data_IF_837614921383
#
_entry.id   IF_837614921383
#
_cell.length_a   1.000
_cell.length_b   1.000
_cell.length_c   1.000
_cell.angle_alpha   90.00
_cell.angle_beta   90.00
_cell.angle_gamma   90.00
#
_symmetry.space_group_name_H-M   'P 1'
#
loop_
_entity.id
_entity.type
_entity.pdbx_description
1 polymer ?
#
# COMPACT_ATOMS: atom_id res chain seq x y z
N UNK A 1 -17.54 17.36 -7.67
CA UNK A 1 -17.52 16.32 -8.16
C UNK A 1 -16.81 16.04 -6.63
N UNK A 2 -17.04 15.01 -5.69
CA UNK A 2 -16.53 14.55 -4.94
C UNK A 2 -15.21 13.75 -5.01
N UNK A 3 -14.13 13.93 -4.59
CA UNK A 3 -12.76 13.53 -4.08
C UNK A 3 -12.65 11.59 -4.57
N UNK A 4 -12.17 11.31 -5.02
CA UNK A 4 -11.86 9.84 -5.43
C UNK A 4 -11.38 9.42 -3.78
N UNK A 5 -11.59 8.51 -3.33
CA UNK A 5 -11.09 8.26 -2.16
C UNK A 5 -9.74 7.40 -1.86
N UNK A 6 -8.61 7.10 -1.14
CA UNK A 6 -7.60 6.61 -1.18
C UNK A 6 -7.97 5.02 -0.73
N UNK A 7 -9.45 4.79 -0.45
CA UNK A 7 -9.68 3.25 0.50
C UNK A 7 -10.78 2.63 -0.80
N UNK A 8 -10.14 1.20 -1.31
CA UNK A 8 -11.06 0.50 -1.66
C UNK A 8 -12.74 0.44 -1.29
N UNK A 9 -13.32 0.53 -2.24
CA UNK A 9 -14.89 0.54 -2.28
C UNK A 9 -15.33 -0.77 -1.36
N UNK A 10 -16.38 -0.05 -0.43
CA UNK A 10 -16.96 -1.77 0.76
C UNK A 10 -17.86 -1.87 -0.16
N UNK A 11 -17.83 -3.24 0.26
CA UNK A 11 -19.13 -4.28 -0.49
C UNK A 11 -20.43 -3.94 0.51
N UNK A 12 -21.66 -4.06 0.37
CA UNK A 12 -22.44 -3.96 1.40
C UNK A 12 -23.51 -5.36 1.48
N UNK A 13 -22.93 -5.93 -0.29
CA UNK A 13 -23.94 -7.37 -0.32
C UNK A 13 -23.19 -8.37 0.05
N UNK A 14 -21.82 -8.05 0.05
CA UNK A 14 -20.43 -9.66 0.31
C UNK A 14 -20.63 -10.02 1.93
N UNK A 15 -20.54 -11.59 1.81
CA UNK A 15 -21.07 -12.41 3.38
C UNK A 15 -19.77 -11.81 4.01
N UNK A 16 -20.08 -11.66 5.59
CA UNK A 16 -19.75 -11.18 6.72
C UNK A 16 -17.69 -12.05 7.07
N UNK A 17 -16.99 -11.93 6.86
CA UNK A 17 -15.88 -12.79 7.12
C UNK A 17 -15.79 -13.08 8.32
N UNK A 18 -15.66 -14.68 8.56
CA UNK A 18 -16.08 -15.88 9.99
C UNK A 18 -15.08 -14.58 11.21
N UNK A 19 -15.23 -15.27 12.16
CA UNK A 19 -14.03 -14.75 12.83
C UNK A 19 -13.17 -16.31 13.09
N UNK A 20 -11.81 -15.82 13.84
CA UNK A 20 -11.35 -16.88 13.88
C UNK A 20 -11.17 -17.58 15.42
N UNK A 21 -11.07 -18.53 15.72
CA UNK A 21 -11.12 -19.33 17.27
C UNK A 21 -10.81 -18.26 18.14
N UNK A 22 -9.42 -17.57 18.38
CA UNK A 22 -9.19 -16.83 19.09
C UNK A 22 -10.50 -15.93 19.23
N UNK A 23 -11.20 -15.03 18.15
CA UNK A 23 -11.90 -14.15 17.78
C UNK A 23 -13.11 -14.93 19.15
N UNK A 24 -13.82 -16.00 18.39
CA UNK A 24 -14.25 -16.59 18.71
C UNK A 24 -14.42 -16.32 20.60
N UNK A 25 -13.67 -17.03 21.05
CA UNK A 25 -13.26 -17.12 22.31
C UNK A 25 -13.42 -15.71 23.16
N UNK A 26 -12.54 -14.99 22.46
CA UNK A 26 -12.73 -13.37 22.84
C UNK A 26 -14.44 -12.51 23.08
N UNK A 27 -15.05 -13.52 21.70
CA UNK A 27 -16.59 -12.86 21.89
C UNK A 27 -17.08 -13.60 22.94
N UNK A 28 -17.01 -14.98 23.16
CA UNK A 28 -17.30 -15.71 24.28
C UNK A 28 -17.00 -15.11 25.96
N UNK A 29 -16.03 -14.63 25.84
CA UNK A 29 -15.55 -14.27 27.49
C UNK A 29 -15.63 -13.18 27.59
N UNK A 30 -16.36 -11.86 26.47
CA UNK A 30 -17.01 -10.81 26.99
C UNK A 30 -18.44 -11.13 27.20
N UNK A 31 -19.43 -12.17 26.66
CA UNK A 31 -20.49 -12.53 27.21
C UNK A 31 -20.54 -13.38 28.25
N UNK A 32 -19.84 -14.21 29.16
CA UNK A 32 -19.57 -15.04 30.10
C UNK A 32 -18.90 -13.80 31.39
N UNK A 33 -17.89 -13.30 30.93
CA UNK A 33 -17.63 -12.12 31.93
C UNK A 33 -17.44 -10.65 31.83
N UNK A 34 -18.50 -10.13 32.56
CA UNK A 34 -19.32 -8.94 32.37
C UNK A 34 -18.19 -8.05 32.63
N UNK A 35 -16.93 -8.38 33.68
CA UNK A 35 -15.82 -7.82 33.95
C UNK A 35 -15.22 -7.27 32.64
N UNK A 36 -15.04 -8.67 31.71
CA UNK A 36 -14.03 -7.92 30.14
C UNK A 36 -15.10 -7.15 29.72
N UNK A 37 -16.71 -7.26 29.54
CA UNK A 37 -17.20 -6.13 28.79
C UNK A 37 -17.16 -4.59 29.29
N UNK A 38 -16.65 -4.47 30.68
CA UNK A 38 -17.25 -3.44 31.37
C UNK A 38 -15.46 -2.46 30.92
N UNK A 39 -14.19 -3.02 30.89
CA UNK A 39 -12.71 -3.04 30.57
C UNK A 39 -12.59 -2.09 29.70
N UNK A 40 -11.56 -1.46 29.32
CA UNK A 40 -11.12 -0.87 28.23
C UNK A 40 -10.54 -1.61 26.80
N UNK A 41 -10.66 -1.29 25.78
CA UNK A 41 -10.83 -2.60 24.77
C UNK A 41 -9.23 -3.05 24.75
N UNK A 42 -8.20 -2.02 24.76
CA UNK A 42 -6.65 -2.43 25.53
C UNK A 42 -6.39 -3.46 26.57
N UNK A 43 -7.10 -3.28 27.49
CA UNK A 43 -7.11 -4.34 28.11
C UNK A 43 -8.26 -5.55 28.43
N UNK A 44 -9.04 -5.69 27.51
CA UNK A 44 -9.94 -6.92 27.30
C UNK A 44 -8.87 -7.25 26.61
N UNK A 45 -8.17 -6.94 25.07
CA UNK A 45 -7.49 -8.02 24.53
C UNK A 45 -5.90 -8.67 25.32
N UNK A 46 -5.84 -7.75 26.44
CA UNK A 46 -4.61 -8.19 26.89
C UNK A 46 -5.40 -9.37 27.72
N UNK A 47 -6.62 -9.12 28.43
CA UNK A 47 -6.94 -9.93 29.47
C UNK A 47 -7.29 -11.24 28.95
N UNK A 48 -8.01 -11.58 27.34
CA UNK A 48 -8.56 -12.86 26.45
C UNK A 48 -6.95 -13.01 25.95
N UNK A 49 -6.13 -12.62 25.70
CA UNK A 49 -4.86 -12.71 25.47
C UNK A 49 -4.43 -13.47 26.56
N UNK A 50 -4.19 -13.13 27.62
CA UNK A 50 -3.51 -14.20 28.63
C UNK A 50 -4.35 -15.45 28.75
N UNK A 51 -5.95 -15.40 29.04
CA UNK A 51 -6.98 -16.64 29.34
C UNK A 51 -6.68 -17.60 27.68
N UNK A 52 -6.56 -17.00 26.69
CA UNK A 52 -6.21 -18.23 25.47
C UNK A 52 -5.18 -18.74 25.32
N UNK A 53 -3.97 -18.34 26.19
CA UNK A 53 -2.38 -18.96 26.04
C UNK A 53 -2.81 -20.16 27.45
N UNK A 54 -3.17 -19.93 28.55
CA UNK A 54 -3.63 -20.76 29.35
C UNK A 54 -4.83 -21.59 29.44
N UNK A 55 -5.84 -21.07 28.34
CA UNK A 55 -6.64 -22.57 27.94
C UNK A 55 -6.22 -23.70 27.82
N UNK A 56 -7.66 -24.50 28.87
CA UNK A 56 -7.63 -25.89 27.95
C UNK A 56 -7.53 -26.38 27.07
N UNK A 57 -6.57 -27.22 26.12
CA UNK A 57 -6.45 -27.96 24.98
C UNK A 57 -7.53 -28.19 24.42
N UNK A 58 -8.77 -29.03 25.40
CA UNK A 58 -10.29 -29.26 25.01
C UNK A 58 -10.85 -28.49 24.65
N UNK A 59 -11.16 -27.26 25.38
CA UNK A 59 -11.85 -26.30 25.05
C UNK A 59 -11.28 -25.07 24.04
N UNK A 60 -10.02 -24.83 24.12
CA UNK A 60 -9.25 -24.58 22.70
C UNK A 60 -9.86 -24.96 21.45
N UNK A 61 -9.91 -26.82 21.27
CA UNK A 61 -10.22 -27.16 20.24
C UNK A 61 -11.36 -27.31 19.96
N UNK A 62 -12.19 -26.70 20.32
CA UNK A 62 -13.80 -26.79 20.21
C UNK A 62 -14.22 -25.08 19.82
N UNK A 63 -13.30 -23.76 20.11
CA UNK A 63 -13.38 -22.57 19.60
C UNK A 63 -12.89 -22.94 18.12
N UNK A 64 -11.37 -23.53 17.96
CA UNK A 64 -10.78 -24.37 16.29
C UNK A 64 -12.06 -24.55 15.68
N UNK A 65 -12.82 -26.06 15.88
CA UNK A 65 -13.82 -26.59 15.55
C UNK A 65 -14.89 -25.69 15.14
N UNK A 66 -15.37 -24.81 15.57
CA UNK A 66 -16.14 -23.83 15.34
C UNK A 66 -15.92 -22.81 14.80
N UNK A 67 -14.40 -22.14 14.39
CA UNK A 67 -14.17 -21.37 13.69
C UNK A 67 -13.45 -22.08 11.91
N UNK A 68 -13.03 -23.15 12.25
CA UNK A 68 -13.71 -23.79 10.95
C UNK A 68 -14.44 -24.11 10.59
N UNK A 69 -15.83 -24.69 11.13
CA UNK A 69 -17.27 -25.06 10.73
C UNK A 69 -17.67 -23.61 9.65
N UNK A 70 -17.39 -22.25 10.63
CA UNK A 70 -18.00 -21.38 10.12
C UNK A 70 -17.28 -20.94 9.23
N UNK A 71 -15.64 -20.98 8.94
CA UNK A 71 -15.13 -20.93 7.75
C UNK A 71 -15.17 -21.70 6.42
N UNK A 72 -16.09 -22.78 6.76
CA UNK A 72 -16.53 -23.71 5.59
C UNK A 72 -17.74 -23.13 4.96
N UNK A 73 -18.65 -22.58 5.90
CA UNK A 73 -19.70 -22.01 5.69
C UNK A 73 -19.73 -20.70 5.06
N UNK A 74 -19.39 -19.71 5.57
CA UNK A 74 -18.49 -18.74 4.61
C UNK A 74 -17.88 -19.15 3.37
N UNK A 75 -16.99 -19.92 3.02
CA UNK A 75 -16.36 -20.60 1.80
C UNK A 75 -17.78 -20.48 0.87
N UNK A 76 -18.72 -21.73 1.35
CA UNK A 76 -19.85 -21.60 0.47
C UNK A 76 -20.88 -20.46 0.06
N UNK A 77 -20.70 -19.90 1.28
CA UNK A 77 -21.81 -18.71 1.01
C UNK A 77 -21.03 -17.73 -0.22
N UNK A 78 -19.84 -17.60 -0.31
CA UNK A 78 -18.89 -16.51 -0.86
C UNK A 78 -18.99 -16.93 -2.35
N UNK A 79 -18.99 -18.49 -2.21
CA UNK A 79 -19.07 -19.07 -3.88
C UNK A 79 -20.04 -18.45 -4.26
N UNK A 80 -21.55 -18.52 -3.59
CA UNK A 80 -22.43 -18.19 -4.22
C UNK A 80 -22.56 -16.80 -4.25
N UNK A 81 -22.54 -15.97 -3.58
CA UNK A 81 -22.24 -14.80 -3.66
C UNK A 81 -21.30 -14.06 -4.80
N UNK A 82 -20.02 -14.76 -5.21
CA UNK A 82 -19.80 -14.66 -6.60
C UNK A 82 -20.29 -14.76 -7.42
N UNK A 83 -21.20 -15.30 -7.78
CA UNK A 83 -22.35 -15.81 -8.64
C UNK A 83 -23.52 -14.81 -9.07
N UNK A 84 -23.76 -13.65 -8.07
CA UNK A 84 -24.28 -12.93 -8.08
C UNK A 84 -24.15 -11.43 -8.87
N UNK A 85 -25.13 -11.06 -9.65
CA UNK A 85 -24.50 -9.67 -10.27
C UNK A 85 -24.81 -8.71 -9.19
N UNK A 86 -24.68 -8.99 -8.01
CA UNK A 86 -24.38 -7.59 -6.96
C UNK A 86 -22.56 -7.67 -6.98
N UNK A 87 -22.56 -9.08 -7.00
CA UNK A 87 -20.40 -8.92 -7.18
C UNK A 87 -20.26 -8.59 -8.43
N UNK A 88 -20.72 -8.78 -9.37
CA UNK A 88 -19.92 -8.08 -10.51
C UNK A 88 -20.11 -6.89 -10.83
N UNK A 89 -21.59 -5.96 -9.92
CA UNK A 89 -21.68 -4.73 -9.92
C UNK A 89 -20.41 -4.53 -9.07
N UNK A 90 -19.93 -4.84 -7.66
CA UNK A 90 -18.52 -4.66 -6.78
C UNK A 90 -17.71 -4.61 -7.77
N UNK A 91 -17.45 -5.48 -8.55
CA UNK A 91 -16.28 -5.50 -9.15
C UNK A 91 -16.44 -4.12 -10.38
N UNK A 92 -17.35 -3.93 -11.09
CA UNK A 92 -17.27 -2.37 -11.64
C UNK A 92 -16.85 -1.76 -11.04
N UNK A 93 -17.22 -1.34 -9.77
CA UNK A 93 -17.22 -0.16 -8.82
C UNK A 93 -16.07 0.27 -8.40
N UNK A 94 -15.23 -1.29 -8.36
CA UNK A 94 -13.91 -1.01 -7.66
C UNK A 94 -12.98 -1.67 -8.68
N UNK A 95 -12.94 -1.67 -10.10
CA UNK A 95 -12.35 -1.60 -11.38
C UNK A 95 -12.36 0.05 -11.62
N UNK A 96 -13.48 0.69 -11.59
CA UNK A 96 -13.34 2.00 -11.90
C UNK A 96 -12.51 2.94 -10.67
N UNK A 97 -12.76 2.54 -9.50
CA UNK A 97 -11.94 3.01 -8.28
C UNK A 97 -10.58 2.65 -8.62
N UNK A 98 -10.23 1.66 -9.34
CA UNK A 98 -8.50 1.63 -9.73
C UNK A 98 -7.85 1.99 -10.76
N UNK A 99 -9.39 2.19 -11.62
CA UNK A 99 -8.50 3.37 -13.06
C UNK A 99 -8.90 4.65 -12.52
N UNK A 100 -9.54 5.39 -11.76
CA UNK A 100 -9.37 6.64 -11.10
C UNK A 100 -9.16 7.22 -9.94
N UNK A 101 -7.93 5.78 -9.45
CA UNK A 101 -6.98 5.66 -8.76
C UNK A 101 -5.62 5.83 -9.13
N UNK A 102 -5.11 4.95 -10.68
CA UNK A 102 -4.10 4.99 -10.76
C UNK A 102 -3.54 5.88 -12.38
N UNK A 103 -4.90 6.48 -12.41
CA UNK A 103 -5.19 8.13 -13.07
C UNK A 103 -5.07 9.16 -12.07
N UNK A 104 -4.40 8.69 -10.78
CA UNK A 104 -3.29 9.96 -10.33
C UNK A 104 -2.41 10.41 -10.99
N UNK A 105 -3.07 11.79 -11.18
CA UNK A 105 -2.62 12.87 -11.94
C UNK A 105 -0.66 12.72 -12.33
N UNK A 106 -0.55 12.23 -13.23
CA UNK A 106 1.30 12.52 -13.43
C UNK A 106 1.45 13.87 -12.74
N UNK A 107 1.73 14.68 -11.48
CA UNK A 107 2.26 15.70 -11.43
C UNK A 107 3.28 16.02 -12.48
N UNK A 108 3.15 17.02 -13.23
CA UNK A 108 3.86 17.73 -14.41
C UNK A 108 4.68 18.61 -13.60
N UNK A 109 5.37 18.23 -12.38
CA UNK A 109 6.33 18.71 -11.65
C UNK A 109 7.28 19.33 -13.04
N UNK A 110 7.77 20.56 -12.53
CA UNK A 110 8.20 21.33 -13.30
C UNK A 110 9.86 20.71 -13.59
N UNK A 111 9.90 20.46 -14.36
CA UNK A 111 11.08 19.65 -14.42
C UNK A 111 12.52 20.88 -13.94
N UNK A 112 12.92 20.23 -12.42
CA UNK A 112 13.94 21.07 -12.13
C UNK A 112 15.12 20.96 -12.34
N UNK A 113 16.45 21.58 -12.50
CA UNK A 113 17.56 21.84 -13.33
C UNK A 113 18.00 20.62 -12.75
N UNK A 114 18.17 19.87 -11.37
CA UNK A 114 18.65 19.17 -10.61
C UNK A 114 17.99 17.81 -11.17
N UNK A 115 16.65 17.49 -11.57
CA UNK A 115 15.97 16.32 -12.43
C UNK A 115 16.71 15.79 -13.92
N UNK A 116 16.64 17.24 -14.00
CA UNK A 116 17.47 16.95 -15.79
C UNK A 116 18.92 16.82 -15.77
N UNK A 117 19.55 16.85 -14.94
CA UNK A 117 21.19 16.97 -14.67
C UNK A 117 20.77 15.01 -14.00
N UNK A 118 20.28 14.36 -13.21
CA UNK A 118 20.07 13.06 -12.70
C UNK A 118 19.51 12.13 -13.98
N UNK A 119 18.77 12.64 -14.83
CA UNK A 119 18.33 12.40 -16.17
C UNK A 119 19.69 12.06 -16.96
N UNK A 120 19.76 12.81 -17.61
CA UNK A 120 21.26 13.21 -18.42
C UNK A 120 22.61 12.48 -17.94
N UNK A 121 22.87 12.36 -16.62
CA UNK A 121 23.69 11.44 -15.53
C UNK A 121 23.92 9.66 -16.29
N UNK A 122 21.79 9.44 -15.86
CA UNK A 122 21.67 8.44 -16.32
C UNK A 122 21.58 7.83 -17.37
N UNK A 123 22.08 8.59 -18.69
CA UNK A 123 21.46 8.20 -20.02
C UNK A 123 23.08 7.92 -20.86
N UNK A 124 23.71 8.65 -20.01
CA UNK A 124 25.18 8.90 -20.60
C UNK A 124 26.27 7.89 -19.75
N UNK A 125 25.69 7.27 -19.07
CA UNK A 125 26.44 6.36 -18.17
C UNK A 125 26.49 5.04 -18.82
N UNK A 126 27.71 4.26 -19.15
CA UNK A 126 27.73 2.95 -19.50
C UNK A 126 26.73 1.76 -19.62
N UNK A 127 26.60 0.35 -19.96
CA UNK A 127 25.90 -0.17 -19.40
C UNK A 127 26.62 -1.07 -18.12
N UNK A 128 28.16 -1.39 -18.19
CA UNK A 128 28.92 -1.51 -16.92
C UNK A 128 28.55 -1.26 -15.45
N UNK A 129 28.75 0.52 -15.70
CA UNK A 129 28.65 1.42 -14.78
C UNK A 129 26.73 1.29 -14.63
N UNK A 130 26.03 1.25 -15.15
CA UNK A 130 24.45 0.86 -14.87
C UNK A 130 24.41 0.27 -13.80
N UNK A 131 24.91 -1.28 -13.84
CA UNK A 131 24.68 -2.46 -13.80
C UNK A 131 25.59 -2.30 -12.54
N UNK A 132 26.69 -2.15 -12.25
CA UNK A 132 27.43 -1.62 -10.97
C UNK A 132 27.06 -0.93 -9.91
N UNK A 133 26.25 0.44 -10.30
CA UNK A 133 25.84 1.35 -9.19
C UNK A 133 24.08 0.99 -9.37
N UNK A 134 23.51 0.04 -9.91
CA UNK A 134 22.41 -0.20 -10.40
C UNK A 134 21.21 0.54 -9.41
N UNK A 135 20.75 0.56 -8.42
CA UNK A 135 19.56 1.43 -7.85
C UNK A 135 20.57 2.52 -6.84
N UNK A 136 21.82 2.53 -6.84
CA UNK A 136 22.31 3.77 -6.24
C UNK A 136 22.97 5.08 -7.33
N UNK A 137 22.66 4.64 -8.89
CA UNK A 137 22.49 5.67 -10.05
C UNK A 137 22.14 6.72 -9.79
N UNK A 138 21.33 7.07 -8.89
CA UNK A 138 20.21 8.30 -8.87
C UNK A 138 21.30 8.92 -7.63
N UNK A 139 22.05 8.40 -6.44
CA UNK A 139 22.29 8.98 -5.35
C UNK A 139 23.53 9.41 -5.93
N UNK A 140 24.29 8.50 -6.75
CA UNK A 140 25.74 9.23 -7.53
C UNK A 140 25.64 10.49 -8.07
N UNK A 141 24.64 10.43 -9.10
CA UNK A 141 23.88 11.37 -9.80
C UNK A 141 23.96 12.89 -8.67
N UNK A 142 23.22 12.89 -7.58
CA UNK A 142 22.87 13.28 -6.73
C UNK A 142 24.14 14.27 -5.68
N UNK A 143 25.07 13.24 -5.66
CA UNK A 143 26.52 13.31 -5.13
C UNK A 143 27.29 14.56 -6.20
N UNK A 144 26.84 14.03 -6.86
CA UNK A 144 27.85 14.80 -8.33
C UNK A 144 26.91 15.97 -8.89
N UNK A 145 25.73 15.93 -9.01
CA UNK A 145 24.86 17.39 -8.79
C UNK A 145 25.45 18.67 -7.88
N UNK A 146 25.45 17.99 -6.50
CA UNK A 146 26.04 18.75 -5.41
C UNK A 146 27.41 18.96 -5.49
N UNK A 147 27.89 18.49 -6.02
CA UNK A 147 29.68 18.88 -6.68
C UNK A 147 30.00 19.85 -7.50
N UNK A 148 29.18 19.66 -8.26
CA UNK A 148 29.13 20.80 -9.35
C UNK A 148 28.93 22.17 -9.00
N UNK A 149 29.58 23.01 -10.18
CA UNK A 149 30.16 24.43 -10.12
C UNK A 149 28.46 24.89 -9.67
N UNK A 150 28.46 26.24 -9.53
CA UNK A 150 27.47 27.23 -9.29
C UNK A 150 27.08 27.16 -10.74
N UNK A 151 27.76 27.71 -11.98
CA UNK A 151 27.39 27.94 -13.07
C UNK A 151 26.70 26.98 -14.08
N UNK A 152 26.88 25.26 -13.47
CA UNK A 152 26.70 24.75 -14.89
C UNK A 152 25.16 24.38 -14.11
N UNK A 153 25.13 24.22 -12.78
CA UNK A 153 24.01 23.70 -11.65
C UNK A 153 22.73 24.87 -12.39
N UNK A 154 23.24 26.21 -12.41
CA UNK A 154 22.74 27.70 -13.38
C UNK A 154 22.13 26.85 -14.76
N UNK A 155 23.06 26.33 -15.58
CA UNK A 155 22.61 26.10 -17.17
C UNK A 155 21.44 24.90 -16.69
N UNK A 156 22.19 24.01 -15.97
CA UNK A 156 20.43 22.81 -15.76
C UNK A 156 19.05 23.72 -15.38
N UNK A 157 19.18 24.59 -14.67
CA UNK A 157 17.89 25.60 -14.02
C UNK A 157 17.42 26.41 -15.55
N UNK A 158 18.20 26.62 -16.40
CA UNK A 158 17.85 27.79 -17.38
C UNK A 158 17.37 26.50 -18.19
N UNK A 159 18.05 24.98 -18.71
CA UNK A 159 17.61 24.45 -19.51
C UNK A 159 16.08 23.65 -19.00
N UNK A 160 15.93 23.66 -17.56
CA UNK A 160 14.72 23.24 -16.48
C UNK A 160 13.38 24.15 -17.43
N UNK A 161 14.05 25.54 -17.63
CA UNK A 161 12.64 26.81 -17.33
C UNK A 161 12.59 26.80 -19.14
N UNK A 162 13.15 26.33 -19.92
CA UNK A 162 12.80 26.29 -21.65
C UNK A 162 13.46 27.23 -22.32
N UNK A 163 14.43 28.24 -21.71
CA UNK A 163 15.42 29.03 -22.61
C UNK A 163 16.26 28.37 -22.71
N UNK A 164 16.30 27.94 -24.05
CA UNK A 164 17.41 27.65 -24.74
C UNK A 164 18.07 28.34 -25.74
N UNK A 165 19.08 28.96 -25.64
CA UNK A 165 19.76 29.84 -26.37
C UNK A 165 21.03 29.02 -26.98
N UNK A 166 21.16 28.58 -27.92
CA UNK A 166 22.14 28.15 -28.25
C UNK A 166 23.57 28.65 -28.34
N UNK A 167 24.98 27.90 -27.35
CA UNK A 167 26.16 28.25 -27.88
C UNK A 167 26.95 26.82 -27.47
N UNK A 168 26.83 26.04 -28.51
CA UNK A 168 27.94 25.11 -28.58
C UNK A 168 28.99 25.48 -28.63
N UNK A 169 30.33 25.01 -27.65
CA UNK A 169 31.73 24.70 -27.45
C UNK A 169 31.89 23.77 -27.78
N UNK A 170 32.12 23.05 -29.21
CA UNK A 170 32.82 22.47 -30.16
C UNK A 170 34.42 22.40 -29.49
N UNK A 171 35.11 21.78 -30.03
CA UNK A 171 36.36 21.94 -29.51
C UNK A 171 37.32 21.27 -28.60
N UNK A 172 38.64 20.53 -28.38
CA UNK A 172 38.95 19.87 -29.00
C UNK A 172 39.76 18.20 -28.62
#
# INVERSE_FOLDING_TARGET
>A
MSRVTNKKPKDKNAPKKPFSSYMLFGVHLRKTDPTVGSMKVTEQAKYIGSKWQVLDPKEKQTFIKMANDEKVRYADEYEKYKKTPAFKEYQTVVAEWEKKKGAKAVKTTKTTGQKLFVQEYKDNLDEDEKKRLGKDVSKEALKEWRALSDGEKERYKRKAKGDESDSGASEE
#
